data_IF_552124346779
#
_entry.id   IF_552124346779
#
_cell.length_a   1.000
_cell.length_b   1.000
_cell.length_c   1.000
_cell.angle_alpha   90.00
_cell.angle_beta   90.00
_cell.angle_gamma   90.00
#
_symmetry.space_group_name_H-M   'P 1'
#
loop_
_entity.id
_entity.type
_entity.pdbx_description
1 polymer ?
#
# COMPACT_ATOMS: atom_id res chain seq x y z
N UNK A 1 19.59 -22.34 10.64
CA UNK A 1 18.41 -22.67 9.98
C UNK A 1 17.57 -21.34 9.82
N UNK A 2 17.74 -20.54 10.71
CA UNK A 2 17.01 -19.03 10.84
C UNK A 2 17.37 -18.33 9.50
N UNK A 3 18.62 -17.87 9.31
CA UNK A 3 19.36 -17.38 8.85
C UNK A 3 19.29 -17.03 7.11
N UNK A 4 18.80 -18.47 6.34
CA UNK A 4 18.75 -18.65 4.95
C UNK A 4 17.31 -18.47 4.74
N UNK A 5 16.33 -18.35 5.71
CA UNK A 5 14.50 -18.16 5.71
C UNK A 5 14.39 -16.40 5.88
N UNK A 6 15.70 -16.29 6.88
CA UNK A 6 15.73 -14.53 6.63
C UNK A 6 16.32 -13.26 5.59
N UNK A 7 17.15 -13.85 4.57
CA UNK A 7 17.69 -13.77 4.07
C UNK A 7 16.84 -13.98 2.49
N UNK A 8 16.01 -14.81 2.50
CA UNK A 8 14.44 -15.15 1.41
C UNK A 8 13.42 -14.28 1.82
N UNK A 9 13.47 -13.97 3.15
CA UNK A 9 12.51 -13.10 3.30
C UNK A 9 12.37 -11.25 3.27
N UNK A 10 13.77 -11.32 2.97
CA UNK A 10 14.67 -9.81 2.61
C UNK A 10 14.45 -9.69 1.43
N UNK A 11 14.95 -10.95 0.53
CA UNK A 11 14.65 -11.15 -1.19
C UNK A 11 13.36 -11.05 -1.46
N UNK A 12 12.46 -11.94 -0.54
CA UNK A 12 11.07 -11.11 -0.87
C UNK A 12 10.69 -10.20 -0.66
N UNK A 13 10.74 -9.50 0.61
CA UNK A 13 10.66 -7.99 0.84
C UNK A 13 10.83 -7.08 -0.06
N UNK A 14 12.19 -7.12 -0.65
CA UNK A 14 12.74 -6.31 -1.73
C UNK A 14 11.84 -6.68 -3.08
N UNK A 15 11.86 -7.98 -3.43
CA UNK A 15 10.93 -8.35 -4.69
C UNK A 15 9.36 -7.68 -5.08
N UNK A 16 8.82 -7.50 -2.95
CA UNK A 16 7.28 -7.12 -2.96
C UNK A 16 7.24 -5.82 -2.48
N UNK A 17 8.34 -5.49 -1.99
CA UNK A 17 8.16 -4.12 -2.03
C UNK A 17 8.82 -3.21 -3.22
N UNK A 18 8.84 -3.74 -4.77
CA UNK A 18 9.18 -4.01 -5.41
C UNK A 18 8.41 -4.19 -6.97
N UNK A 19 8.01 -5.30 -6.76
CA UNK A 19 7.13 -6.44 -7.56
C UNK A 19 5.53 -6.80 -7.39
N UNK A 20 5.00 -5.96 -6.72
CA UNK A 20 3.57 -5.86 -7.46
C UNK A 20 3.42 -4.12 -8.13
N UNK A 21 3.99 -3.44 -7.82
CA UNK A 21 3.25 -1.88 -8.27
C UNK A 21 4.66 -1.27 -8.77
N UNK A 22 4.63 -0.82 -9.93
CA UNK A 22 4.44 0.44 -10.68
C UNK A 22 4.50 0.32 -12.35
N UNK A 23 3.11 0.29 -12.39
CA UNK A 23 3.00 0.87 -13.87
C UNK A 23 2.77 2.43 -13.85
N UNK A 24 3.99 2.57 -13.98
CA UNK A 24 4.09 4.25 -13.79
C UNK A 24 4.33 4.52 -15.61
N UNK A 25 3.21 4.83 -16.05
CA UNK A 25 2.92 5.07 -17.20
C UNK A 25 2.68 4.05 -18.23
N UNK A 26 1.23 4.45 -19.07
CA UNK A 26 1.16 4.18 -20.26
C UNK A 26 0.69 5.63 -21.19
N UNK A 27 1.05 6.70 -20.28
CA UNK A 27 1.04 7.74 -20.88
C UNK A 27 2.10 8.77 -20.22
N UNK A 28 3.49 9.18 -20.73
CA UNK A 28 4.36 10.21 -20.17
C UNK A 28 4.48 10.56 -18.48
N UNK A 29 3.76 9.39 -17.53
CA UNK A 29 4.27 10.11 -16.41
C UNK A 29 5.49 9.28 -15.34
N UNK A 30 6.01 9.98 -14.70
CA UNK A 30 7.30 9.72 -13.92
C UNK A 30 7.48 8.29 -13.82
N UNK A 31 8.66 8.01 -13.58
CA UNK A 31 8.93 6.18 -13.12
C UNK A 31 9.30 6.15 -11.53
N UNK A 32 8.74 5.55 -10.92
CA UNK A 32 9.21 5.99 -9.75
C UNK A 32 10.25 4.24 -9.12
N UNK A 33 10.24 3.54 -10.28
CA UNK A 33 11.72 2.31 -10.22
C UNK A 33 10.89 1.45 -9.54
N UNK A 34 9.66 1.27 -9.86
CA UNK A 34 8.87 -0.30 -9.67
C UNK A 34 9.46 -1.36 -10.64
N UNK A 35 9.18 -2.23 -10.71
CA UNK A 35 8.98 -3.47 -11.73
C UNK A 35 8.62 -3.86 -12.90
N UNK A 36 7.52 -2.99 -13.35
CA UNK A 36 6.62 -3.02 -13.93
C UNK A 36 5.95 -3.86 -15.07
N UNK A 37 5.33 -4.94 -13.44
CA UNK A 37 5.06 -5.75 -14.17
C UNK A 37 2.82 -5.46 -14.96
N UNK A 38 2.69 -6.59 -15.42
CA UNK A 38 1.31 -6.71 -16.08
C UNK A 38 0.73 -7.39 -14.60
N UNK A 39 -0.73 -7.15 -15.14
CA UNK A 39 -1.82 -7.28 -14.24
C UNK A 39 -1.72 -8.69 -13.63
N UNK A 40 -1.36 -10.08 -15.14
CA UNK A 40 -1.67 -11.35 -15.22
C UNK A 40 -0.47 -11.65 -14.37
N UNK A 41 0.57 -11.16 -14.33
CA UNK A 41 2.21 -11.50 -13.89
C UNK A 41 1.71 -10.95 -12.03
N UNK A 42 1.16 -9.69 -11.70
CA UNK A 42 0.70 -9.54 -10.68
C UNK A 42 -0.09 -10.33 -9.57
N UNK A 43 -1.15 -11.24 -10.13
CA UNK A 43 -1.87 -12.42 -10.05
C UNK A 43 -1.35 -13.50 -9.62
N UNK A 44 -0.12 -13.70 -10.65
CA UNK A 44 0.26 -14.99 -10.69
C UNK A 44 1.03 -15.01 -9.08
N UNK A 45 1.74 -13.42 -8.57
CA UNK A 45 2.77 -13.71 -7.39
C UNK A 45 1.98 -13.63 -6.60
N UNK A 46 0.71 -12.83 -6.34
CA UNK A 46 0.28 -12.58 -5.41
C UNK A 46 -0.59 -14.50 -5.10
N UNK A 47 -0.96 -15.07 -5.73
CA UNK A 47 -1.54 -16.12 -5.55
C UNK A 47 -0.55 -17.75 -4.97
N UNK A 48 0.72 -17.30 -5.23
CA UNK A 48 1.82 -18.00 -4.60
C UNK A 48 2.00 -17.52 -3.23
N UNK A 49 2.18 -16.21 -3.40
CA UNK A 49 2.18 -15.56 -1.57
C UNK A 49 1.20 -16.17 -0.87
N UNK A 50 -0.11 -15.61 -1.13
CA UNK A 50 -1.08 -16.60 -0.63
C UNK A 50 -1.30 -17.97 -0.16
N UNK A 51 -0.88 -19.00 -0.92
CA UNK A 51 -0.65 -20.72 -0.99
C UNK A 51 0.11 -20.48 0.40
N UNK A 52 1.30 -19.99 0.16
CA UNK A 52 2.54 -20.19 1.26
C UNK A 52 1.90 -19.18 2.80
N UNK A 53 1.07 -18.39 2.39
CA UNK A 53 0.49 -17.60 3.62
C UNK A 53 -0.52 -16.80 3.74
N UNK A 54 -1.78 -16.64 3.54
CA UNK A 54 -2.72 -15.34 3.39
C UNK A 54 -2.74 -14.20 4.22
N UNK A 55 -2.15 -14.66 5.49
CA UNK A 55 -2.04 -13.62 6.29
C UNK A 55 -0.69 -12.53 5.76
N UNK A 56 0.42 -13.44 5.63
CA UNK A 56 1.04 -12.22 5.29
C UNK A 56 1.02 -11.96 3.71
N UNK A 57 0.74 -12.48 2.73
CA UNK A 57 0.19 -12.06 1.36
C UNK A 57 -1.07 -10.66 1.76
N UNK A 58 -1.91 -10.66 2.83
CA UNK A 58 -2.73 -10.02 3.04
C UNK A 58 -2.28 -8.50 3.40
N UNK A 59 -1.14 -8.82 4.58
CA UNK A 59 -0.33 -7.66 5.36
C UNK A 59 0.46 -6.85 4.00
N UNK A 60 1.10 -7.64 3.04
CA UNK A 60 2.18 -7.20 1.75
C UNK A 60 0.86 -6.31 0.56
N UNK A 61 -0.34 -6.95 0.08
CA UNK A 61 -0.95 -6.53 -0.99
C UNK A 61 -2.06 -5.19 -0.60
N UNK A 62 -2.31 -5.19 0.54
CA UNK A 62 -3.13 -4.22 1.15
C UNK A 62 -1.90 -2.73 1.26
N UNK A 63 -0.71 -2.71 0.26
CA UNK A 63 0.31 -1.18 0.39
C UNK A 63 -0.40 -1.24 -1.39
N UNK A 64 -0.91 -2.40 -1.68
CA UNK A 64 -1.60 -1.65 -3.44
C UNK A 64 -3.10 -0.75 -2.59
N UNK A 65 -3.89 -0.91 -1.95
CA UNK A 65 -4.88 -0.47 -1.41
C UNK A 65 -4.40 1.31 -1.05
N UNK A 66 -3.33 1.44 -0.41
CA UNK A 66 -3.02 2.44 -0.08
C UNK A 66 -2.47 3.51 -1.20
N UNK A 67 -1.01 2.71 -2.08
CA UNK A 67 -1.00 3.58 -3.10
C UNK A 67 -1.58 3.92 -4.38
N UNK A 68 -2.62 2.82 -4.83
CA UNK A 68 -4.03 3.72 -5.64
C UNK A 68 -4.43 4.74 -5.97
N UNK A 69 -4.75 5.54 -4.58
CA UNK A 69 -5.16 6.88 -4.22
C UNK A 69 -4.09 7.66 -5.06
N UNK A 70 -2.80 7.49 -4.42
CA UNK A 70 -1.91 8.75 -4.47
C UNK A 70 -1.44 8.29 -6.12
N UNK A 71 -1.35 6.91 -6.72
CA UNK A 71 -0.87 6.82 -7.83
C UNK A 71 -2.28 7.58 -9.15
N UNK A 72 -3.19 7.58 -8.86
CA UNK A 72 -4.43 8.06 -9.49
C UNK A 72 -4.65 9.82 -9.56
N UNK A 73 -4.46 10.09 -8.63
CA UNK A 73 -5.18 11.49 -8.05
C UNK A 73 -3.80 12.30 -7.42
N UNK A 74 -2.37 12.14 -6.84
CA UNK A 74 -2.12 13.24 -5.82
C UNK A 74 -1.25 13.67 -6.91
N UNK A 75 -0.37 14.59 -6.63
CA UNK A 75 0.59 15.36 -7.61
C UNK A 75 1.69 14.63 -7.58
N UNK A 76 2.61 15.05 -8.48
CA UNK A 76 4.16 14.02 -8.25
C UNK A 76 4.61 14.28 -7.41
N UNK A 77 5.08 15.70 -6.69
CA UNK A 77 5.88 15.89 -5.34
C UNK A 77 5.06 15.03 -4.19
N UNK A 78 3.74 14.57 -4.33
CA UNK A 78 3.42 13.45 -2.97
C UNK A 78 3.42 12.35 -3.76
N UNK A 79 3.63 11.46 -4.94
CA UNK A 79 3.44 10.43 -5.73
C UNK A 79 5.30 10.09 -5.51
N UNK A 80 6.38 11.08 -5.70
CA UNK A 80 7.59 10.94 -5.51
C UNK A 80 7.66 10.79 -3.62
N UNK A 81 7.36 11.62 -2.97
CA UNK A 81 7.66 11.12 -1.05
C UNK A 81 7.10 9.76 -1.00
N UNK A 82 6.34 9.32 -1.15
CA UNK A 82 5.38 8.33 -0.73
C UNK A 82 6.09 6.87 -1.68
N UNK A 83 5.98 6.64 -3.27
CA UNK A 83 5.78 6.05 -4.12
C UNK A 83 7.54 5.43 -3.67
N UNK A 84 8.18 6.33 -4.07
CA UNK A 84 9.62 5.96 -4.04
C UNK A 84 10.43 5.37 -2.83
N UNK A 85 9.86 5.45 -1.84
CA UNK A 85 10.09 5.08 -0.22
C UNK A 85 10.07 3.71 -0.30
N UNK A 86 8.83 3.24 -1.14
CA UNK A 86 8.26 2.04 -0.97
C UNK A 86 9.57 0.70 -2.07
N UNK A 87 10.10 1.44 -3.20
CA UNK A 87 11.31 1.15 -3.95
C UNK A 87 12.29 0.47 -3.29
N UNK A 88 13.08 1.78 -2.29
CA UNK A 88 13.88 1.83 -1.59
C UNK A 88 14.15 1.18 -0.37
N UNK A 89 12.82 0.90 0.82
CA UNK A 89 13.13 0.43 1.51
C UNK A 89 11.54 -0.63 1.58
N UNK A 90 11.51 -1.79 2.54
CA UNK A 90 10.86 -2.71 2.47
C UNK A 90 9.52 -1.62 4.16
N UNK A 91 8.86 -1.03 3.39
CA UNK A 91 7.99 -0.61 4.20
C UNK A 91 6.60 -1.02 3.89
N UNK A 92 5.75 -0.49 4.73
CA UNK A 92 4.44 -0.49 4.49
C UNK A 92 3.15 0.23 5.04
N UNK A 93 1.91 0.25 3.85
CA UNK A 93 1.10 1.08 4.35
C UNK A 93 -0.19 0.95 4.89
N UNK A 94 -0.92 1.58 4.63
CA UNK A 94 -2.45 1.39 5.60
C UNK A 94 -3.30 2.25 5.13
N UNK A 95 -4.27 1.30 4.52
CA UNK A 95 -5.53 2.08 4.22
C UNK A 95 -6.85 2.05 5.11
N UNK A 96 -7.01 3.11 4.99
CA UNK A 96 -8.28 3.43 6.51
C UNK A 96 -9.59 3.98 5.97
N UNK A 97 -10.36 3.08 5.39
CA UNK A 97 -11.63 3.19 5.52
C UNK A 97 -12.79 3.09 6.16
N UNK A 98 -12.61 1.92 6.44
CA UNK A 98 -13.75 0.94 7.32
C UNK A 98 -13.64 1.94 8.92
N UNK A 99 -14.63 2.27 9.30
CA UNK A 99 -15.45 2.37 10.26
C UNK A 99 -16.30 1.39 11.24
N UNK A 100 -16.39 1.60 12.92
CA UNK A 100 -17.22 0.59 13.63
C UNK A 100 -18.53 0.15 13.52
N UNK A 101 -19.11 2.02 12.44
CA UNK A 101 -20.39 1.52 11.81
C UNK A 101 -20.41 1.66 10.87
N UNK A 102 -19.56 1.49 9.47
CA UNK A 102 -19.47 1.51 8.31
C UNK A 102 -18.67 0.85 7.53
N UNK A 103 -18.79 -0.39 7.44
CA UNK A 103 -17.57 -1.08 6.18
C UNK A 103 -18.37 -1.38 5.14
N UNK A 104 -19.89 -2.18 4.91
CA UNK A 104 -20.17 -2.00 3.39
C UNK A 104 -20.78 -0.94 2.71
N UNK A 105 -21.06 0.07 3.93
CA UNK A 105 -21.84 1.13 3.32
C UNK A 105 -20.24 2.15 3.92
N UNK A 106 -19.89 2.46 3.01
CA UNK A 106 -18.49 3.37 2.94
C UNK A 106 -18.99 5.24 2.73
N UNK A 107 -20.08 4.99 1.77
CA UNK A 107 -20.70 6.33 2.50
C UNK A 107 -21.22 6.98 3.34
N UNK A 108 -21.28 5.89 4.35
CA UNK A 108 -22.31 6.31 5.77
C UNK A 108 -21.04 6.70 6.32
N UNK A 109 -19.39 6.47 6.50
CA UNK A 109 -18.84 6.87 7.11
C UNK A 109 -18.79 8.22 8.03
N UNK A 110 -18.36 8.34 9.07
CA UNK A 110 -18.56 9.61 10.27
C UNK A 110 -17.16 10.23 10.15
N UNK A 111 -16.41 10.14 10.12
CA UNK A 111 -14.63 10.54 10.60
C UNK A 111 -14.80 11.75 9.61
N UNK A 112 -14.63 12.96 10.27
CA UNK A 112 -14.62 14.14 9.71
C UNK A 112 -12.97 15.32 9.51
N UNK A 113 -12.86 15.52 8.32
CA UNK A 113 -11.62 15.77 8.36
C UNK A 113 -11.95 17.51 8.14
N UNK A 114 -11.88 18.53 8.50
CA UNK A 114 -11.85 20.02 8.60
C UNK A 114 -11.01 20.79 8.42
N UNK A 115 -10.72 21.80 7.21
CA UNK A 115 -9.61 22.74 7.13
C UNK A 115 -9.12 23.77 8.01
N UNK A 116 -8.53 24.29 9.49
CA UNK A 116 -8.26 25.39 9.87
C UNK A 116 -6.70 25.66 9.92
N UNK A 117 -7.27 26.41 9.06
CA UNK A 117 -5.82 27.53 8.53
C UNK A 117 -4.79 26.38 7.35
N UNK A 118 -3.94 26.58 8.23
CA UNK A 118 -3.01 25.33 7.33
C UNK A 118 -2.92 24.30 7.49
N UNK A 119 -3.50 23.52 8.23
CA UNK A 119 -3.58 22.33 8.62
C UNK A 119 -5.36 21.53 8.64
N UNK A 120 -5.33 20.71 8.89
CA UNK A 120 -6.43 19.69 8.83
C UNK A 120 -6.86 18.72 10.27
N UNK A 121 -7.79 19.16 10.72
CA UNK A 121 -8.11 18.65 11.87
C UNK A 121 -9.12 17.56 11.70
N UNK A 122 -8.29 16.35 11.72
CA UNK A 122 -9.32 14.72 11.77
C UNK A 122 -9.88 14.32 12.98
N UNK A 123 -10.92 14.25 12.92
CA UNK A 123 -11.96 13.34 13.75
C UNK A 123 -12.63 12.15 14.01
N UNK A 124 -12.27 10.82 14.42
CA UNK A 124 -12.96 9.94 14.27
C UNK A 124 -12.47 8.83 14.82
N UNK A 125 -12.96 7.40 14.24
CA UNK A 125 -12.35 6.18 14.47
C UNK A 125 -11.96 5.10 13.16
N UNK A 126 -11.43 4.23 13.37
CA UNK A 126 -11.13 3.90 11.83
C UNK A 126 -11.13 2.54 12.81
N UNK A 127 -11.32 0.95 11.93
CA UNK A 127 -11.50 -0.54 12.35
C UNK A 127 -11.04 -1.21 11.34
N UNK A 128 -10.28 -2.48 11.49
CA UNK A 128 -9.96 -3.56 11.03
C UNK A 128 -9.16 -2.87 9.54
N UNK A 129 -7.88 -1.79 10.21
CA UNK A 129 -7.28 -1.46 9.93
C UNK A 129 -6.03 -2.59 9.58
N UNK A 130 -5.88 -3.21 8.26
CA UNK A 130 -4.50 -4.03 8.08
C UNK A 130 -3.10 -3.41 8.05
N UNK A 131 -1.91 -3.32 8.83
CA UNK A 131 -0.54 -2.45 8.80
C UNK A 131 -1.03 -1.64 10.06
N UNK A 132 -2.28 -1.17 10.50
CA UNK A 132 -2.33 -0.30 11.15
C UNK A 132 -1.43 0.38 12.34
N UNK A 133 -1.20 -0.50 13.06
CA UNK A 133 0.28 -0.51 14.07
C UNK A 133 1.55 -0.50 13.75
N UNK A 134 1.71 -0.47 12.18
CA UNK A 134 3.18 -0.55 11.67
C UNK A 134 3.41 -0.29 10.96
N UNK A 135 2.25 0.32 9.82
CA UNK A 135 2.27 1.34 8.68
C UNK A 135 3.10 2.76 8.49
N UNK A 136 3.67 2.89 7.95
CA UNK A 136 4.62 3.69 7.56
C UNK A 136 3.91 5.08 6.89
N UNK A 137 3.00 5.04 6.47
CA UNK A 137 1.70 6.19 5.86
C UNK A 137 0.24 5.06 5.82
#
# INVERSE_FOLDING_TARGET
MLSRNYLALKSCTRILARGAQLRASSSGGLDFGGLGLDMISSVMISEEIAYGCSGIGTAILANDLAQTPLILCANEDVKKRFLCRMVEEPLVAAYAVTEPGAGSDVAGTKTKCVKKGDEYIINGSKMWITNGGHANW
#
